data_IF_944397863866
#
_entry.id   IF_944397863866
#
_cell.length_a   1.000
_cell.length_b   1.000
_cell.length_c   1.000
_cell.angle_alpha   90.00
_cell.angle_beta   90.00
_cell.angle_gamma   90.00
#
_symmetry.space_group_name_H-M   'P 1'
#
loop_
_entity.id
_entity.type
_entity.pdbx_description
1 polymer ?
#
# COMPACT_ATOMS: atom_id res chain seq x y z
N UNK A 1 32.17 16.72 -11.35
CA UNK A 1 30.80 15.84 -12.10
C UNK A 1 30.11 16.58 -12.12
N UNK A 2 29.24 17.17 -12.52
CA UNK A 2 27.43 17.67 -12.44
C UNK A 2 26.61 16.04 -12.88
N UNK A 3 26.04 15.66 -11.72
CA UNK A 3 25.41 14.36 -12.19
C UNK A 3 23.67 15.08 -12.51
N UNK A 4 23.71 15.06 -13.78
CA UNK A 4 21.84 14.94 -14.37
C UNK A 4 21.18 13.58 -14.48
N UNK A 5 20.15 13.56 -14.59
CA UNK A 5 19.28 12.70 -14.19
C UNK A 5 18.41 12.75 -16.00
N UNK A 6 18.22 12.01 -16.55
CA UNK A 6 16.88 12.77 -17.75
C UNK A 6 15.59 11.36 -17.62
N UNK A 7 14.91 11.57 -16.61
CA UNK A 7 13.31 11.00 -16.59
C UNK A 7 12.38 11.37 -17.51
N UNK A 8 10.93 10.76 -17.86
CA UNK A 8 10.28 10.73 -18.38
C UNK A 8 9.43 11.55 -17.72
N UNK A 9 8.63 12.59 -18.63
CA UNK A 9 7.89 13.68 -18.10
C UNK A 9 6.41 12.86 -18.12
N UNK A 10 6.14 12.79 -16.90
CA UNK A 10 4.61 12.30 -16.41
C UNK A 10 3.32 13.42 -16.33
N UNK A 11 4.03 14.44 -16.81
CA UNK A 11 2.95 15.85 -16.71
C UNK A 11 3.07 16.07 -15.42
N UNK A 12 2.01 17.10 -14.85
CA UNK A 12 1.88 17.87 -13.67
C UNK A 12 0.78 17.47 -12.71
N UNK A 13 -0.52 16.90 -13.27
CA UNK A 13 -1.18 16.31 -11.90
C UNK A 13 -1.13 14.88 -11.27
N UNK A 14 -1.41 14.70 -10.04
CA UNK A 14 -1.33 13.50 -9.21
C UNK A 14 -2.85 13.06 -9.39
N UNK A 15 -3.63 11.72 -9.39
CA UNK A 15 -4.88 11.50 -8.86
C UNK A 15 -5.00 12.66 -7.76
N UNK A 16 -4.31 12.49 -7.16
CA UNK A 16 -5.24 13.23 -5.35
C UNK A 16 -5.88 14.79 -6.15
N UNK A 17 -5.22 15.12 -6.73
CA UNK A 17 -5.27 16.45 -7.78
C UNK A 17 -7.11 16.72 -8.15
N UNK A 18 -7.27 15.31 -8.98
CA UNK A 18 -8.38 15.32 -10.17
C UNK A 18 -9.13 14.26 -9.31
N UNK A 19 -8.98 13.87 -8.14
CA UNK A 19 -10.16 12.28 -7.29
C UNK A 19 -11.19 13.06 -7.39
N UNK A 20 -12.05 12.07 -7.86
CA UNK A 20 -14.08 13.07 -7.30
C UNK A 20 -14.98 12.03 -7.25
N UNK A 21 -15.82 11.79 -6.86
CA UNK A 21 -17.13 11.07 -6.50
C UNK A 21 -17.15 10.57 -8.17
N UNK A 22 -17.27 11.44 -8.94
CA UNK A 22 -17.87 11.20 -10.78
C UNK A 22 -16.46 10.27 -11.44
N UNK A 23 -15.70 10.05 -11.12
CA UNK A 23 -14.19 9.62 -11.37
C UNK A 23 -13.67 8.47 -11.02
N UNK A 24 -13.32 8.27 -9.09
CA UNK A 24 -13.09 7.97 -8.45
C UNK A 24 -13.00 6.47 -9.13
N UNK A 25 -14.09 5.63 -9.38
CA UNK A 25 -14.24 4.12 -9.83
C UNK A 25 -13.22 3.75 -11.16
N UNK A 26 -13.50 4.88 -12.31
CA UNK A 26 -12.56 4.56 -13.01
C UNK A 26 -10.94 5.00 -12.87
N UNK A 27 -10.66 5.79 -11.97
CA UNK A 27 -9.48 6.04 -11.27
C UNK A 27 -8.70 4.82 -10.27
N UNK A 28 -9.91 4.31 -10.25
CA UNK A 28 -9.35 3.11 -9.05
C UNK A 28 -9.10 2.31 -10.13
N UNK A 29 -9.86 1.87 -10.93
CA UNK A 29 -9.80 0.81 -11.85
C UNK A 29 -8.57 0.61 -12.84
N UNK A 30 -8.04 1.68 -12.92
CA UNK A 30 -6.61 2.06 -13.63
C UNK A 30 -5.30 1.83 -12.71
N UNK A 31 -5.71 2.39 -11.37
CA UNK A 31 -4.77 2.31 -10.50
C UNK A 31 -4.27 0.68 -10.28
N UNK A 32 -5.73 -0.14 -9.84
CA UNK A 32 -5.63 -1.56 -9.62
C UNK A 32 -4.84 -1.98 -10.68
N UNK A 33 -5.25 -1.78 -11.83
CA UNK A 33 -5.00 -2.63 -13.29
C UNK A 33 -3.13 -2.33 -13.25
N UNK A 34 -2.68 -1.05 -12.70
CA UNK A 34 -1.27 -1.13 -13.04
C UNK A 34 -0.76 -1.35 -12.35
N UNK A 35 -1.31 -1.37 -10.64
CA UNK A 35 -0.26 -2.46 -9.63
C UNK A 35 -0.54 -3.97 -10.08
N UNK A 36 -1.26 -4.59 -10.81
CA UNK A 36 -1.35 -5.59 -11.23
C UNK A 36 -0.17 -6.16 -11.58
N UNK A 37 0.49 -5.07 -12.58
CA UNK A 37 1.10 -5.08 -13.76
C UNK A 37 2.06 -5.19 -13.45
N UNK A 38 2.46 -4.22 -12.29
CA UNK A 38 3.49 -4.49 -11.10
C UNK A 38 3.83 -5.33 -10.19
N UNK A 39 2.90 -5.71 -9.81
CA UNK A 39 3.15 -7.40 -9.02
C UNK A 39 3.39 -8.46 -9.82
N UNK A 40 2.48 -8.76 -10.72
CA UNK A 40 2.78 -10.01 -11.87
C UNK A 40 4.44 -10.26 -12.54
N UNK A 41 5.06 -8.77 -12.37
CA UNK A 41 6.61 -9.13 -12.34
C UNK A 41 7.29 -9.70 -11.84
N UNK A 42 6.82 -9.41 -10.39
CA UNK A 42 7.86 -9.98 -8.78
C UNK A 42 8.67 -11.09 -8.98
N UNK A 43 9.92 -10.83 -8.49
CA UNK A 43 10.68 -11.84 -8.15
C UNK A 43 11.57 -11.69 -6.98
N UNK A 44 11.36 -13.03 -6.08
CA UNK A 44 12.26 -12.66 -4.96
C UNK A 44 13.39 -12.49 -5.38
N UNK A 45 13.89 -12.10 -4.44
CA UNK A 45 16.10 -11.67 -4.62
C UNK A 45 15.96 -10.53 -5.14
N UNK A 46 15.05 -9.98 -5.86
CA UNK A 46 15.40 -8.61 -6.78
C UNK A 46 15.53 -7.41 -5.74
N UNK A 47 14.46 -7.66 -5.18
CA UNK A 47 13.91 -5.90 -4.16
C UNK A 47 14.16 -6.50 -2.63
N UNK A 48 14.97 -5.46 -1.43
CA UNK A 48 14.57 -6.01 -0.19
C UNK A 48 13.50 -6.77 -0.07
N UNK A 49 13.83 -7.74 1.05
CA UNK A 49 12.37 -8.03 1.53
C UNK A 49 11.89 -7.18 2.36
N UNK A 50 10.38 -7.41 2.97
CA UNK A 50 9.80 -6.68 3.94
C UNK A 50 10.18 -7.24 4.84
N UNK A 51 11.34 -7.11 5.65
CA UNK A 51 11.40 -7.40 7.15
C UNK A 51 10.41 -7.74 7.82
N UNK A 52 10.53 -8.66 9.25
CA UNK A 52 9.71 -8.32 10.76
C UNK A 52 10.44 -6.65 11.24
N UNK A 53 12.13 -6.57 11.10
CA UNK A 53 12.45 -5.59 11.50
C UNK A 53 11.76 -4.00 10.95
N UNK A 54 11.69 -4.44 9.66
CA UNK A 54 10.78 -2.59 8.98
C UNK A 54 9.77 -2.95 9.46
N UNK A 55 8.93 -4.21 9.02
CA UNK A 55 7.31 -3.34 9.43
C UNK A 55 7.48 -2.98 11.64
N UNK A 56 8.23 -3.27 11.90
CA UNK A 56 8.43 -3.45 13.65
C UNK A 56 8.20 -1.58 13.56
N UNK A 57 9.51 -1.22 12.90
CA UNK A 57 10.04 -0.17 12.94
C UNK A 57 9.28 1.40 12.39
N UNK A 58 8.36 0.45 11.14
CA UNK A 58 7.15 1.58 11.38
C UNK A 58 6.05 1.78 12.12
N UNK A 59 5.17 0.45 12.59
CA UNK A 59 4.39 0.76 13.46
C UNK A 59 5.37 1.15 15.27
N UNK A 60 6.41 1.26 15.14
CA UNK A 60 6.95 1.84 16.05
C UNK A 60 6.90 3.20 16.11
N UNK A 61 6.05 4.01 14.52
CA UNK A 61 6.11 5.34 14.85
C UNK A 61 4.58 5.81 15.19
N UNK A 62 4.03 4.91 15.48
CA UNK A 62 2.78 4.93 15.96
C UNK A 62 2.87 5.64 17.80
N UNK A 63 3.13 4.78 18.26
CA UNK A 63 3.75 5.17 20.36
C UNK A 63 4.60 6.45 19.99
N UNK A 64 5.19 6.52 19.51
CA UNK A 64 6.72 7.61 19.35
C UNK A 64 5.44 9.35 18.39
N UNK A 65 5.21 9.49 17.66
CA UNK A 65 4.89 10.34 17.09
C UNK A 65 3.62 10.70 17.47
N UNK A 66 2.56 9.60 17.30
CA UNK A 66 1.19 9.67 18.18
C UNK A 66 0.88 10.21 19.40
N UNK A 67 0.91 8.96 20.11
CA UNK A 67 1.29 9.19 21.65
C UNK A 67 1.60 10.07 22.79
N UNK A 68 3.08 9.81 22.42
CA UNK A 68 4.49 10.60 23.09
C UNK A 68 4.20 11.99 22.35
N UNK A 69 4.02 12.33 20.99
CA UNK A 69 4.66 13.41 20.60
C UNK A 69 3.40 14.46 20.35
N UNK A 70 1.75 13.80 19.90
CA UNK A 70 1.20 14.62 19.28
C UNK A 70 -0.21 14.56 20.75
N UNK A 71 -0.41 13.82 21.43
CA UNK A 71 -1.12 13.91 22.15
C UNK A 71 -0.74 14.18 23.90
N UNK A 72 0.55 14.34 23.95
CA UNK A 72 1.80 14.60 24.97
C UNK A 72 1.27 13.17 26.13
N UNK A 73 1.58 12.08 25.91
CA UNK A 73 1.14 11.32 26.68
C UNK A 73 2.34 10.56 27.13
N UNK A 74 2.91 9.69 27.97
CA UNK A 74 4.04 9.27 28.93
C UNK A 74 3.57 7.58 28.26
N UNK A 75 4.31 6.51 27.78
CA UNK A 75 4.30 5.25 27.73
C UNK A 75 4.42 4.59 28.86
N UNK A 76 3.25 4.31 29.87
CA UNK A 76 3.66 3.34 30.83
C UNK A 76 4.39 1.97 30.28
N UNK A 77 4.66 1.41 31.45
CA UNK A 77 5.44 0.08 30.88
C UNK A 77 3.79 -1.01 30.62
N UNK A 78 3.02 -0.86 31.08
CA UNK A 78 1.45 -1.89 30.97
C UNK A 78 1.08 -1.28 29.25
N UNK A 79 0.95 0.16 28.82
CA UNK A 79 0.90 0.31 28.04
C UNK A 79 2.15 0.00 26.39
N UNK A 80 3.28 -0.10 26.81
CA UNK A 80 4.21 -0.98 25.97
C UNK A 80 4.37 -2.16 25.82
N UNK A 81 3.82 -3.07 26.83
CA UNK A 81 3.63 -3.96 26.98
C UNK A 81 2.17 -4.42 25.93
N UNK A 82 1.28 -3.89 25.90
CA UNK A 82 0.60 -4.14 24.89
C UNK A 82 0.43 -3.78 23.49
N UNK A 83 1.34 -2.88 23.01
CA UNK A 83 2.12 -2.71 21.47
C UNK A 83 2.33 -3.58 21.42
N UNK A 84 3.68 -4.21 22.19
CA UNK A 84 4.24 -4.97 22.03
C UNK A 84 3.89 -6.15 21.53
N UNK A 85 2.38 -6.90 22.41
CA UNK A 85 1.56 -7.48 21.66
C UNK A 85 1.15 -7.34 20.24
N UNK A 86 0.46 -6.12 20.39
CA UNK A 86 0.11 -6.04 19.29
C UNK A 86 0.33 -6.08 17.63
N UNK A 87 1.68 -5.76 17.94
CA UNK A 87 2.70 -5.43 16.64
C UNK A 87 3.08 -6.88 16.67
N UNK A 88 3.12 -7.61 17.25
CA UNK A 88 3.70 -9.18 17.51
C UNK A 88 2.86 -9.80 16.32
N UNK A 89 1.33 -9.42 16.48
CA UNK A 89 0.08 -10.55 16.11
C UNK A 89 -0.05 -9.70 14.61
N UNK A 90 0.14 -8.20 14.46
CA UNK A 90 -0.18 -7.75 12.93
C UNK A 90 1.51 -8.00 12.03
N UNK A 91 2.54 -7.79 12.52
CA UNK A 91 3.22 -8.78 11.88
C UNK A 91 3.30 -10.20 11.63
N UNK A 92 3.26 -10.97 12.43
CA UNK A 92 2.70 -12.19 12.02
C UNK A 92 1.54 -12.86 11.38
N UNK A 93 0.59 -11.79 11.35
CA UNK A 93 -0.46 -11.81 10.25
C UNK A 93 -0.02 -11.34 8.96
N UNK A 94 1.04 -10.29 8.77
CA UNK A 94 1.22 -10.09 7.62
C UNK A 94 2.30 -10.86 6.80
N UNK A 95 3.08 -11.07 7.98
CA UNK A 95 4.51 -11.76 7.04
C UNK A 95 3.96 -13.57 6.47
N UNK A 96 2.82 -13.73 7.17
CA UNK A 96 1.99 -14.84 6.75
C UNK A 96 1.59 -14.74 5.79
N UNK A 97 1.44 -13.71 4.82
CA UNK A 97 0.71 -13.49 3.32
C UNK A 97 1.92 -13.81 2.47
N UNK A 98 1.12 -13.89 1.42
CA UNK A 98 1.98 -14.11 0.09
C UNK A 98 2.36 -12.67 -0.20
N UNK A 99 4.48 -12.58 -1.23
CA UNK A 99 4.89 -11.76 -0.89
C UNK A 99 5.42 -11.51 -2.71
N UNK A 100 4.72 -9.85 -3.04
CA UNK A 100 5.23 -9.83 -4.52
C UNK A 100 5.70 -8.08 -4.29
N UNK A 101 6.13 -7.69 -5.41
CA UNK A 101 6.39 -6.24 -5.37
C UNK A 101 5.50 -5.46 -4.76
N UNK A 102 6.07 -4.25 -3.73
CA UNK A 102 5.41 -3.55 -2.75
C UNK A 102 6.13 -2.35 -3.02
N UNK A 103 5.18 -0.95 -3.54
CA UNK A 103 5.71 0.10 -3.79
C UNK A 103 5.89 0.91 -2.63
N UNK A 104 5.10 0.42 -1.79
CA UNK A 104 5.28 1.00 -0.21
C UNK A 104 4.16 2.36 -0.06
N UNK A 105 3.92 3.14 -1.03
CA UNK A 105 3.82 4.15 -1.23
C UNK A 105 2.78 4.44 -2.10
N UNK A 106 1.81 3.47 -2.59
CA UNK A 106 1.10 3.48 -3.27
C UNK A 106 -0.39 4.19 -3.72
N UNK A 107 -0.36 5.89 -3.20
CA UNK A 107 -1.57 6.29 -3.21
C UNK A 107 -1.53 7.38 -4.28
N UNK A 108 -2.91 7.89 -4.07
CA UNK A 108 -3.16 8.60 -5.10
C UNK A 108 -2.07 10.16 -5.47
N UNK A 109 -1.96 10.64 -4.55
CA UNK A 109 -0.42 11.84 -4.53
C UNK A 109 1.09 10.85 -5.28
N UNK A 110 0.91 9.78 -5.58
CA UNK A 110 2.66 9.09 -6.17
C UNK A 110 1.81 8.41 -7.59
N UNK A 111 0.30 8.81 -7.67
CA UNK A 111 0.53 8.34 -9.12
C UNK A 111 -0.40 9.34 -10.04
N UNK A 112 0.48 9.55 -11.28
CA UNK A 112 0.59 10.72 -11.87
C UNK A 112 -0.77 10.41 -13.00
N UNK A 113 -1.37 11.61 -13.55
CA UNK A 113 -2.55 11.07 -14.33
C UNK A 113 -1.91 11.32 -15.83
N UNK A 114 -2.35 10.43 -16.30
CA UNK A 114 -1.50 10.17 -18.15
C UNK A 114 -3.07 9.97 -19.17
N UNK A 115 -2.84 10.41 -20.08
CA UNK A 115 -3.57 10.02 -21.56
C UNK A 115 -3.30 8.29 -21.52
N UNK A 116 -2.18 8.00 -21.65
CA UNK A 116 -2.18 6.71 -21.89
C UNK A 116 -1.47 6.01 -20.92
N UNK A 117 -1.25 4.81 -20.75
CA UNK A 117 -0.97 4.33 -19.74
C UNK A 117 -1.18 4.56 -18.21
N UNK A 118 -2.07 5.11 -17.82
CA UNK A 118 -2.97 5.79 -16.41
C UNK A 118 -2.23 4.41 -15.86
N UNK A 119 -2.45 4.54 -14.89
CA UNK A 119 -0.85 5.71 -14.07
C UNK A 119 0.24 5.48 -13.91
N UNK A 120 0.91 7.07 -14.62
CA UNK A 120 2.21 7.50 -14.35
C UNK A 120 2.68 6.94 -12.70
N UNK A 121 3.81 6.14 -12.06
CA UNK A 121 3.47 5.92 -10.95
C UNK A 121 5.27 6.26 -10.86
N UNK A 122 4.77 6.88 -9.86
CA UNK A 122 6.52 7.64 -9.16
C UNK A 122 6.66 7.51 -7.37
N UNK A 123 7.57 7.73 -7.16
CA UNK A 123 8.10 7.43 -5.97
C UNK A 123 8.18 6.12 -5.22
N UNK A 124 9.21 5.60 -6.36
CA UNK A 124 8.82 3.75 -6.28
C UNK A 124 10.72 3.24 -5.13
N UNK A 125 11.58 4.29 -5.41
CA UNK A 125 12.64 3.91 -4.17
C UNK A 125 12.99 3.07 -3.57
N UNK A 126 11.89 3.30 -2.46
CA UNK A 126 11.69 2.27 -1.26
C UNK A 126 11.05 1.21 -1.22
N UNK A 127 10.59 0.66 -2.58
CA UNK A 127 9.63 -0.53 -2.89
C UNK A 127 10.71 -1.70 -2.21
N UNK A 128 9.67 -2.83 -2.05
CA UNK A 128 10.27 -4.10 -1.08
C UNK A 128 9.59 -5.56 -1.90
N UNK A 129 9.94 -6.68 -1.71
CA UNK A 129 9.40 -7.64 -1.61
C UNK A 129 8.49 -8.19 -0.55
N UNK A 130 6.97 -7.86 -0.47
CA UNK A 130 6.22 -7.77 0.72
C UNK A 130 4.94 -8.46 0.36
N UNK A 131 4.39 -8.49 1.58
CA UNK A 131 2.94 -8.66 1.42
C UNK A 131 2.11 -8.04 0.55
N UNK A 132 0.94 -9.13 -0.28
CA UNK A 132 -0.06 -9.21 -1.57
C UNK A 132 -0.66 -7.60 -1.11
N UNK A 133 -1.23 -7.70 -0.16
CA UNK A 133 -2.64 -6.70 0.14
C UNK A 133 -2.06 -5.28 0.20
N UNK A 134 -0.53 -5.16 1.09
CA UNK A 134 -0.12 -3.97 1.21
C UNK A 134 -0.80 -2.43 0.48
N UNK A 135 -0.07 -2.68 -0.52
CA UNK A 135 -0.62 -1.38 -1.46
C UNK A 135 -1.56 -0.88 -2.19
N UNK A 136 -2.76 -2.40 -2.36
CA UNK A 136 -4.51 -2.46 -2.09
C UNK A 136 -4.76 -0.85 -0.75
N UNK A 137 -4.38 -1.85 0.47
CA UNK A 137 -5.04 -1.12 1.23
C UNK A 137 -3.72 0.40 1.71
N UNK A 138 -3.09 0.18 1.21
CA UNK A 138 -2.36 2.43 1.17
C UNK A 138 -3.27 3.07 -0.31
N UNK A 139 -3.66 2.13 -1.38
CA UNK A 139 -4.42 2.61 -2.32
C UNK A 139 -6.07 3.32 -1.77
N UNK A 140 -6.65 2.21 -0.90
CA UNK A 140 -7.88 2.48 -0.65
C UNK A 140 -8.14 3.14 0.87
N UNK A 141 -6.99 3.50 1.69
CA UNK A 141 -6.83 3.74 3.06
C UNK A 141 -6.31 4.97 3.37
N UNK A 142 -6.18 5.74 2.26
CA UNK A 142 -5.57 6.99 2.12
C UNK A 142 -5.78 8.15 3.47
N UNK A 143 -4.50 8.11 3.79
CA UNK A 143 -4.64 9.68 5.28
C UNK A 143 -5.12 11.07 4.36
N UNK A 144 -5.12 11.44 3.05
CA UNK A 144 -5.24 12.51 2.36
C UNK A 144 -7.07 12.73 1.64
N UNK A 145 -7.48 11.45 1.31
CA UNK A 145 -8.81 11.33 0.79
C UNK A 145 -9.60 10.10 1.78
N UNK A 146 -10.77 10.43 1.65
CA UNK A 146 -11.79 9.31 2.66
C UNK A 146 -12.30 8.56 1.43
N UNK A 147 -12.81 7.44 1.59
CA UNK A 147 -14.15 6.68 0.80
C UNK A 147 -14.90 6.35 1.51
N UNK A 148 -15.84 5.66 1.29
CA UNK A 148 -17.07 4.79 2.00
C UNK A 148 -16.22 3.46 2.29
N UNK A 149 -16.81 2.55 2.99
CA UNK A 149 -16.23 1.30 2.86
C UNK A 149 -17.08 0.03 2.07
N UNK A 150 -18.10 0.95 1.47
CA UNK A 150 -18.52 -0.10 0.46
C UNK A 150 -17.77 0.71 -0.98
N UNK A 151 -17.32 1.68 -1.43
CA UNK A 151 -16.41 1.99 -2.54
C UNK A 151 -15.23 0.66 -2.27
N UNK A 152 -14.66 1.12 -0.80
CA UNK A 152 -13.12 0.68 -0.60
C UNK A 152 -13.38 -1.24 -0.95
N UNK A 153 -14.47 -2.36 -0.40
CA UNK A 153 -14.65 -3.03 -0.81
C UNK A 153 -14.62 -3.35 -2.42
N UNK A 154 -15.72 -2.35 -3.47
CA UNK A 154 -16.03 -2.70 -4.57
C UNK A 154 -14.37 -3.32 -5.00
N UNK A 155 -13.63 -1.97 -4.98
CA UNK A 155 -12.07 -1.34 -5.68
C UNK A 155 -10.87 -2.61 -4.63
N UNK A 156 -11.39 -2.88 -3.82
CA UNK A 156 -10.48 -4.06 -3.99
C UNK A 156 -11.00 -5.65 -3.92
N UNK A 157 -12.69 -5.74 -4.19
CA UNK A 157 -12.86 -6.96 -5.08
C UNK A 157 -12.25 -7.08 -6.26
N UNK A 158 -12.61 -5.93 -6.96
CA UNK A 158 -12.01 -5.88 -8.29
C UNK A 158 -10.65 -6.22 -8.50
N UNK A 159 -9.84 -5.22 -7.60
CA UNK A 159 -8.36 -6.15 -7.57
C UNK A 159 -7.94 -6.96 -7.76
N UNK A 160 -8.84 -7.50 -6.46
CA UNK A 160 -8.61 -9.50 -6.30
C UNK A 160 -8.93 -10.26 -7.75
N UNK A 161 -9.93 -10.05 -8.08
CA UNK A 161 -10.47 -10.65 -9.29
C UNK A 161 -9.60 -10.79 -10.52
N UNK A 162 -9.08 -9.37 -10.64
CA UNK A 162 -7.88 -9.01 -11.76
C UNK A 162 -6.47 -9.71 -11.29
N UNK A 163 -5.85 -9.78 -10.21
CA UNK A 163 -4.89 -10.45 -9.42
C UNK A 163 -5.23 -11.93 -9.61
N UNK A 164 -6.25 -12.58 -9.46
CA UNK A 164 -6.44 -13.82 -9.82
C UNK A 164 -6.09 -14.15 -11.05
N UNK A 165 -7.31 -14.05 -12.02
CA UNK A 165 -7.01 -13.89 -13.00
C UNK A 165 -5.22 -13.72 -13.92
N UNK A 166 -4.52 -12.91 -13.37
CA UNK A 166 -3.07 -12.28 -14.39
C UNK A 166 -2.22 -13.45 -12.94
N UNK A 167 -2.50 -14.20 -12.05
CA UNK A 167 -1.91 -15.61 -11.42
C UNK A 167 -1.07 -15.03 -10.40
N UNK A 168 -1.62 -13.91 -9.58
CA UNK A 168 -0.89 -13.73 -8.19
C UNK A 168 -1.38 -14.06 -7.49
N UNK A 169 -0.48 -14.46 -6.53
CA UNK A 169 -0.78 -15.74 -5.44
C UNK A 169 -1.55 -14.85 -4.15
N UNK A 170 -2.92 -14.02 -4.57
CA UNK A 170 -3.62 -14.22 -3.47
C UNK A 170 -4.68 -15.10 -3.21
N UNK A 171 -5.06 -15.30 -1.80
CA UNK A 171 -6.33 -15.80 -1.39
C UNK A 171 -7.51 -16.64 -2.47
N UNK A 172 -7.40 -17.64 -2.55
CA UNK A 172 -8.34 -18.26 -3.58
C UNK A 172 -9.81 -17.60 -3.11
N UNK A 173 -10.01 -17.23 -1.51
CA UNK A 173 -11.53 -17.03 -1.19
C UNK A 173 -11.25 -15.67 -0.87
N UNK A 174 -12.05 -14.43 -1.12
CA UNK A 174 -12.06 -12.88 -0.71
C UNK A 174 -12.32 -13.01 0.67
N UNK A 175 -12.83 -13.45 1.31
CA UNK A 175 -12.87 -13.07 2.85
C UNK A 175 -11.58 -13.46 3.44
N UNK A 176 -10.93 -14.34 2.93
CA UNK A 176 -9.30 -14.45 3.62
C UNK A 176 -8.46 -13.04 3.17
N UNK A 177 -8.93 -12.76 1.79
CA UNK A 177 -7.91 -11.54 1.16
C UNK A 177 -8.16 -10.47 1.64
N UNK A 178 -9.56 -9.84 2.07
CA UNK A 178 -10.09 -9.23 2.52
C UNK A 178 -9.55 -8.60 3.82
N UNK A 179 -9.71 -10.01 4.83
CA UNK A 179 -9.30 -9.95 6.07
C UNK A 179 -7.41 -9.71 6.07
N UNK A 180 -6.50 -10.36 5.20
CA UNK A 180 -5.33 -9.96 4.97
C UNK A 180 -5.24 -8.33 5.07
N UNK A 181 -6.02 -7.41 3.92
CA UNK A 181 -6.44 -6.00 3.99
C UNK A 181 -6.32 -5.03 5.31
N UNK A 182 -7.70 -6.32 6.07
CA UNK A 182 -7.52 -5.38 7.21
C UNK A 182 -6.92 -5.50 8.34
N UNK A 183 -5.91 -6.19 8.46
CA UNK A 183 -4.81 -6.29 9.08
C UNK A 183 -3.80 -5.28 8.60
N UNK A 184 -3.63 -4.93 7.38
CA UNK A 184 -2.22 -3.94 6.71
C UNK A 184 -2.33 -2.82 7.19
#
# INVERSE_FOLDING_TARGET
>A
EQGFLLLSDLGTQTYLDVLSEDNASRLMDDATTALVKLQKNSKPGVLPDYSEELLRSELELFPEWYVKRHLNMEITPQMRSMFDKMFDHIIEKNLAQSFVYVHRDYMPRNLMLEEKDNPGIIDFQDAVYGPVSYDIACLCRDAFISWSEAQILDWTIRYWDKARKEGIPVPADFGVFWEDVEWM
#
